data_IF_668748362114
#
_entry.id   IF_668748362114
#
_cell.length_a   1.000
_cell.length_b   1.000
_cell.length_c   1.000
_cell.angle_alpha   90.00
_cell.angle_beta   90.00
_cell.angle_gamma   90.00
#
_symmetry.space_group_name_H-M   'P 1'
#
loop_
_entity.id
_entity.type
_entity.pdbx_description
1 polymer ?
#
# COMPACT_ATOMS: atom_id res chain seq x y z
N UNK A 1 -1.30 -22.98 9.48
CA UNK A 1 -1.99 -21.76 8.83
C UNK A 1 -1.97 -20.29 8.86
N UNK A 2 -1.14 -19.57 8.11
CA UNK A 2 -1.47 -19.81 6.60
C UNK A 2 -0.32 -19.34 6.08
N UNK A 3 0.23 -19.46 4.71
CA UNK A 3 1.53 -18.92 3.89
C UNK A 3 1.31 -17.24 3.20
N UNK A 4 1.60 -16.31 3.92
CA UNK A 4 1.06 -14.91 3.39
C UNK A 4 2.30 -14.73 2.45
N UNK A 5 2.86 -15.38 1.48
CA UNK A 5 4.05 -14.95 0.80
C UNK A 5 3.96 -15.46 -0.61
N UNK A 6 2.53 -14.50 -0.95
CA UNK A 6 2.61 -14.19 -2.95
C UNK A 6 2.07 -12.97 -3.09
N UNK A 7 3.01 -11.98 -2.59
CA UNK A 7 3.22 -10.70 -3.40
C UNK A 7 2.83 -10.95 -4.69
N UNK A 8 2.19 -10.53 -5.52
CA UNK A 8 1.71 -10.56 -6.90
C UNK A 8 2.09 -9.30 -8.01
N UNK A 9 2.59 -9.51 -9.21
CA UNK A 9 3.10 -8.48 -9.96
C UNK A 9 1.59 -7.39 -9.74
N UNK A 10 0.51 -7.91 -9.89
CA UNK A 10 -1.19 -7.05 -9.70
C UNK A 10 -0.64 -6.19 -7.76
N UNK A 11 0.48 -6.51 -6.94
CA UNK A 11 0.61 -6.05 -5.70
C UNK A 11 1.46 -4.52 -6.49
N UNK A 12 2.69 -4.67 -7.21
CA UNK A 12 3.37 -3.70 -7.46
C UNK A 12 2.41 -2.79 -8.88
N UNK A 13 1.52 -3.24 -9.66
CA UNK A 13 0.86 -2.17 -10.22
C UNK A 13 -0.03 -1.51 -8.76
N UNK A 14 -0.61 -2.14 -8.34
CA UNK A 14 -1.02 -1.29 -7.30
C UNK A 14 -0.29 -0.25 -6.56
N UNK A 15 0.81 -0.78 -5.89
CA UNK A 15 1.54 0.40 -4.99
C UNK A 15 2.09 1.52 -6.68
N UNK A 16 2.27 1.24 -8.02
CA UNK A 16 3.06 2.37 -9.18
C UNK A 16 1.37 3.25 -9.10
N UNK A 17 0.57 2.45 -9.26
CA UNK A 17 -0.83 3.49 -9.75
C UNK A 17 -1.34 4.29 -7.98
N UNK A 18 -1.03 3.77 -7.04
CA UNK A 18 -1.24 4.73 -5.47
C UNK A 18 -0.21 5.56 -5.58
N UNK A 19 0.76 5.32 -5.67
CA UNK A 19 2.09 6.39 -5.62
C UNK A 19 1.46 7.37 -6.27
N UNK A 20 0.50 7.59 -7.55
CA UNK A 20 0.67 8.75 -8.39
C UNK A 20 -0.18 9.59 -7.25
N UNK A 21 -1.07 9.22 -6.52
CA UNK A 21 -2.23 10.08 -5.48
C UNK A 21 -2.16 10.02 -4.04
N UNK A 22 -1.41 11.24 -3.77
CA UNK A 22 -0.99 11.47 -2.33
C UNK A 22 -2.13 11.47 -1.58
N UNK A 23 -2.99 12.55 -1.84
CA UNK A 23 -4.05 12.48 -1.43
C UNK A 23 -4.57 10.94 -0.89
N UNK A 24 -4.32 10.08 -1.25
CA UNK A 24 -4.65 8.85 -0.63
C UNK A 24 -3.64 8.29 0.23
N UNK A 25 -2.90 8.45 0.81
CA UNK A 25 -1.86 8.05 1.77
C UNK A 25 -1.13 8.91 2.41
N UNK A 26 -1.23 10.09 2.21
CA UNK A 26 -0.49 11.31 2.69
C UNK A 26 -1.03 11.85 3.65
N UNK A 27 -1.31 12.22 5.17
CA UNK A 27 -1.95 12.70 6.24
C UNK A 27 -1.93 14.13 6.32
N UNK A 28 -0.63 14.67 5.32
CA UNK A 28 -0.26 16.18 5.53
C UNK A 28 -0.91 16.68 4.18
N UNK A 29 -1.19 16.02 3.19
CA UNK A 29 -2.09 16.23 1.92
C UNK A 29 -3.07 17.17 2.11
N UNK A 30 -3.42 18.35 1.65
CA UNK A 30 -4.58 19.59 1.58
C UNK A 30 -5.81 18.62 1.48
N UNK A 31 -5.79 17.76 0.52
CA UNK A 31 -6.79 16.30 -0.34
C UNK A 31 -7.08 15.57 0.81
N UNK A 32 -6.19 15.23 1.47
CA UNK A 32 -6.52 13.75 1.99
C UNK A 32 -8.02 13.26 2.75
N UNK A 33 -8.26 14.57 3.36
CA UNK A 33 -9.50 14.04 3.63
C UNK A 33 -10.47 14.30 2.83
N UNK A 34 -10.36 14.81 1.88
CA UNK A 34 -11.03 15.12 0.82
C UNK A 34 -11.84 13.83 -0.24
N UNK A 35 -12.99 13.20 0.53
CA UNK A 35 -13.46 11.80 0.62
C UNK A 35 -13.90 12.15 -1.23
N UNK A 36 -14.57 12.94 -1.60
CA UNK A 36 -15.13 12.86 -3.36
C UNK A 36 -13.48 12.73 -4.03
N UNK A 37 -12.47 13.38 -3.82
CA UNK A 37 -11.68 13.70 -4.68
C UNK A 37 -10.92 12.08 -4.30
N UNK A 38 -10.40 11.69 -3.43
CA UNK A 38 -10.65 9.69 -2.65
C UNK A 38 -11.11 9.22 -3.59
N UNK A 39 -12.33 9.09 -3.22
CA UNK A 39 -13.37 8.27 -4.47
C UNK A 39 -12.92 8.43 -5.98
N UNK A 40 -12.44 9.48 -6.29
CA UNK A 40 -11.95 10.07 -8.17
C UNK A 40 -11.12 8.99 -8.46
N UNK A 41 -10.11 9.27 -7.23
CA UNK A 41 -8.86 8.67 -7.09
C UNK A 41 -8.62 7.38 -7.46
N UNK A 42 -9.72 6.58 -6.92
CA UNK A 42 -10.02 4.95 -6.88
C UNK A 42 -10.72 4.78 -7.93
N UNK A 43 -11.73 5.45 -8.13
CA UNK A 43 -11.97 5.19 -9.45
C UNK A 43 -11.74 4.97 -10.60
N UNK A 44 -10.44 5.72 -10.72
CA UNK A 44 -9.22 6.07 -11.91
C UNK A 44 -8.25 4.47 -11.76
N UNK A 45 -8.07 4.51 -10.39
CA UNK A 45 -6.86 3.65 -10.17
C UNK A 45 -7.47 1.82 -10.90
N UNK A 46 -9.10 1.89 -10.26
CA UNK A 46 -10.05 0.74 -10.83
C UNK A 46 -10.07 0.54 -12.47
N UNK A 47 -10.36 1.43 -12.93
CA UNK A 47 -10.47 1.73 -14.44
C UNK A 47 -9.29 1.12 -14.59
N UNK A 48 -8.08 1.94 -14.93
CA UNK A 48 -6.58 0.98 -15.36
C UNK A 48 -5.92 -0.55 -14.75
N UNK A 49 -6.64 -0.48 -13.79
CA UNK A 49 -6.14 -2.23 -13.61
C UNK A 49 -7.22 -3.18 -13.32
N UNK A 50 -8.70 -2.46 -14.63
CA UNK A 50 -9.56 -3.24 -14.25
C UNK A 50 -9.87 -4.32 -13.52
N UNK A 51 -10.01 -3.57 -12.00
CA UNK A 51 -10.32 -4.23 -10.73
C UNK A 51 -11.24 -3.57 -10.05
N UNK A 52 -12.37 -4.09 -9.05
CA UNK A 52 -13.24 -3.00 -8.06
C UNK A 52 -12.01 -2.42 -7.28
N UNK A 53 -12.95 -1.32 -7.32
CA UNK A 53 -12.41 -0.74 -6.25
C UNK A 53 -11.66 -0.52 -4.36
N UNK A 54 -13.78 -1.70 -4.17
CA UNK A 54 -13.42 -2.75 -3.11
C UNK A 54 -12.34 -3.44 -3.05
N UNK A 55 -12.01 -4.22 -4.00
CA UNK A 55 -10.95 -5.12 -3.67
C UNK A 55 -9.44 -3.98 -3.37
N UNK A 56 -9.48 -2.95 -4.44
CA UNK A 56 -8.33 -2.61 -4.46
C UNK A 56 -7.96 -1.78 -3.21
N UNK A 57 -8.86 -1.50 -2.71
CA UNK A 57 -9.00 -0.77 -0.85
C UNK A 57 -8.49 -1.79 0.30
N UNK A 58 -9.23 -2.66 -0.26
CA UNK A 58 -8.69 -4.35 0.76
C UNK A 58 -7.13 -4.24 0.85
N UNK A 59 -6.90 -5.09 -0.61
CA UNK A 59 -5.59 -5.43 -1.06
C UNK A 59 -4.27 -3.56 -0.36
N UNK A 60 -4.84 -2.74 -0.66
CA UNK A 60 -3.88 -1.38 -0.15
C UNK A 60 -3.80 -2.21 1.19
N UNK A 61 -4.87 -2.02 2.18
CA UNK A 61 -5.16 -2.21 3.31
C UNK A 61 -4.10 -3.07 3.72
N UNK A 62 -4.12 -4.31 3.23
CA UNK A 62 -3.42 -5.40 3.37
C UNK A 62 -1.56 -4.98 3.66
N UNK A 63 -1.20 -4.24 2.34
CA UNK A 63 -0.14 -4.34 2.02
C UNK A 63 0.31 -3.13 3.19
N UNK A 64 -0.34 -1.68 3.66
CA UNK A 64 -0.17 -0.67 4.74
C UNK A 64 -0.24 -2.12 6.13
N UNK A 65 -0.69 -2.57 6.35
CA UNK A 65 -0.94 -3.76 7.24
C UNK A 65 0.50 -4.26 7.62
N UNK A 66 0.72 -4.37 6.63
CA UNK A 66 2.17 -5.84 6.55
C UNK A 66 3.38 -4.14 6.01
N UNK A 67 3.22 -3.33 6.02
CA UNK A 67 4.23 -2.19 6.26
C UNK A 67 4.43 -1.65 7.49
N UNK A 68 3.01 -1.56 7.90
CA UNK A 68 3.71 -1.06 9.34
C UNK A 68 4.09 -2.19 10.60
N UNK A 69 3.20 -3.72 10.03
CA UNK A 69 4.29 -4.63 11.12
C UNK A 69 5.63 -4.66 10.79
N UNK A 70 6.32 -4.35 9.49
CA UNK A 70 7.76 -4.26 9.09
C UNK A 70 8.19 -3.40 9.80
N UNK A 71 7.63 -2.04 9.77
CA UNK A 71 8.30 -1.17 10.57
C UNK A 71 8.20 -1.43 12.15
N UNK A 72 6.93 -1.79 12.83
CA UNK A 72 7.23 -2.43 14.08
C UNK A 72 8.33 -3.46 14.59
N UNK A 73 8.54 -4.60 13.64
CA UNK A 73 9.33 -5.30 13.88
C UNK A 73 10.99 -4.82 13.85
N UNK A 74 11.32 -3.91 12.79
CA UNK A 74 12.66 -3.44 13.27
C UNK A 74 13.32 -2.82 14.22
N UNK A 75 12.25 -3.18 15.33
CA UNK A 75 12.80 -3.05 16.61
C UNK A 75 12.90 -4.09 17.52
N UNK A 76 13.10 -5.48 17.00
CA UNK A 76 13.68 -6.80 17.28
C UNK A 76 14.53 -7.96 16.43
N UNK A 77 15.21 -7.87 16.92
CA UNK A 77 16.71 -8.66 15.83
C UNK A 77 16.34 -10.12 15.66
N UNK A 78 14.98 -10.97 16.12
CA UNK A 78 15.16 -12.17 15.91
C UNK A 78 14.49 -12.54 14.55
N UNK A 79 13.55 -11.37 13.11
CA UNK A 79 12.91 -11.92 12.08
C UNK A 79 13.36 -11.11 10.98
N UNK A 80 14.96 -10.84 10.78
CA UNK A 80 15.51 -10.19 10.23
C UNK A 80 15.57 -10.65 8.23
N UNK A 81 15.06 -12.10 9.07
CA UNK A 81 15.41 -12.80 7.51
C UNK A 81 14.55 -13.15 6.58
N UNK A 82 12.61 -12.51 6.76
CA UNK A 82 11.85 -12.00 6.46
C UNK A 82 11.70 -10.93 5.77
N UNK A 83 12.36 -9.52 6.89
CA UNK A 83 12.20 -8.05 6.74
C UNK A 83 13.05 -8.00 5.34
N UNK A 84 14.18 -8.20 5.18
CA UNK A 84 15.35 -7.81 4.20
C UNK A 84 14.79 -8.06 2.73
N UNK A 85 13.63 -9.20 2.58
CA UNK A 85 13.22 -9.68 1.57
C UNK A 85 11.67 -9.18 1.48
N UNK A 86 11.15 -7.84 1.82
CA UNK A 86 10.17 -6.74 1.38
C UNK A 86 10.59 -6.10 0.06
N UNK A 87 10.74 -6.25 -0.87
CA UNK A 87 10.75 -6.01 -2.52
C UNK A 87 10.24 -4.52 -2.74
N UNK A 88 8.93 -4.08 -1.72
CA UNK A 88 8.07 -3.01 -2.36
C UNK A 88 8.46 -1.59 -0.69
N UNK A 89 9.74 -2.04 -0.06
CA UNK A 89 9.78 -1.51 0.86
C UNK A 89 10.36 0.26 0.37
N UNK A 90 11.03 -0.25 -0.63
CA UNK A 90 11.52 1.74 -1.37
C UNK A 90 10.44 1.83 -2.08
N UNK A 91 9.70 1.08 -2.61
CA UNK A 91 8.28 1.96 -2.76
C UNK A 91 7.50 2.19 -2.03
N UNK A 92 7.35 1.60 -0.97
CA UNK A 92 6.23 1.94 0.51
C UNK A 92 6.74 3.24 1.45
N UNK A 93 8.38 3.87 0.87
CA UNK A 93 9.00 4.46 1.82
C UNK A 93 7.96 6.31 1.95
N UNK A 94 7.35 6.16 0.90
CA UNK A 94 6.49 7.80 0.44
C UNK A 94 5.09 7.74 1.55
N UNK A 95 4.89 6.65 2.24
CA UNK A 95 3.31 6.30 2.69
C UNK A 95 3.63 6.68 4.43
N UNK A 96 4.78 6.94 4.86
CA UNK A 96 4.82 7.77 6.68
C UNK A 96 6.06 8.57 6.49
N UNK A 97 5.38 10.02 6.07
CA UNK A 97 6.11 11.39 6.71
C UNK A 97 4.77 12.94 6.50
#
# INVERSE_FOLDING_TARGET
MAPRSRLTYQTEQLIAEVKKYPCLYQVHHPHYMNMTLNYKCWREISKKLNRETSVLKKDWRTLLDCYRQVLITKGTKKRQTWLNLWRFEKHMMFVNR
#
